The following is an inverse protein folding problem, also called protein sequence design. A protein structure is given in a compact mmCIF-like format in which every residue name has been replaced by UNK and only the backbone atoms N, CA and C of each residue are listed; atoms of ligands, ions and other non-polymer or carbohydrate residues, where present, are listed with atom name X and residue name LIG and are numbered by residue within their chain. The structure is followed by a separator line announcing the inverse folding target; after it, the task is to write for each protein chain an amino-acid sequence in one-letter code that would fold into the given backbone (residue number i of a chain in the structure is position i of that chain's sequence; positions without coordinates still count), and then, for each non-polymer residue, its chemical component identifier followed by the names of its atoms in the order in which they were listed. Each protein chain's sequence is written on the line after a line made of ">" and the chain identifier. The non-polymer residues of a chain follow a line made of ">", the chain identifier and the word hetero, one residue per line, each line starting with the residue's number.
data_IF_757903989516
#
_entry.id   IF_757903989516
#
_cell.length_a   1.000
_cell.length_b   1.000
_cell.length_c   1.000
_cell.angle_alpha   90.00
_cell.angle_beta   90.00
_cell.angle_gamma   90.00
#
_symmetry.space_group_name_H-M   'P 1'
#
loop_
_entity.id
_entity.type
_entity.pdbx_description
1 polymer ?
#
# COMPACT_ATOMS: atom_id res chain seq x y z
N UNK A 1 17.07 -10.89 32.94
CA UNK A 1 15.96 -10.59 32.39
C UNK A 1 15.68 -9.16 31.87
N UNK A 2 15.37 -9.21 31.00
CA UNK A 2 14.86 -7.63 30.22
C UNK A 2 14.31 -8.46 28.97
N UNK A 3 13.09 -8.51 28.50
CA UNK A 3 12.03 -8.44 27.56
C UNK A 3 12.59 -7.49 26.59
N UNK A 4 13.34 -7.26 25.70
CA UNK A 4 13.69 -6.69 24.71
C UNK A 4 12.23 -6.63 23.64
N UNK A 5 11.51 -5.48 24.10
CA UNK A 5 10.02 -5.81 22.77
C UNK A 5 10.14 -5.44 21.75
N UNK A 6 9.47 -6.49 20.61
CA UNK A 6 9.92 -7.01 18.91
C UNK A 6 9.66 -5.25 18.54
N UNK A 7 10.55 -4.09 18.96
CA UNK A 7 9.95 -3.15 17.74
C UNK A 7 10.48 -3.95 15.91
N UNK A 8 9.15 -3.94 15.72
CA UNK A 8 8.89 -4.44 14.42
C UNK A 8 9.45 -3.64 13.04
N UNK A 9 10.69 -4.46 13.06
CA UNK A 9 11.76 -3.63 12.19
C UNK A 9 10.22 -3.61 10.78
N UNK A 10 9.46 -2.99 10.32
CA UNK A 10 9.15 -2.75 9.29
C UNK A 10 9.49 -2.52 7.85
N UNK A 11 10.03 -3.69 7.16
CA UNK A 11 11.12 -3.28 6.05
C UNK A 11 10.63 -2.11 5.17
N UNK A 12 11.56 -1.84 4.20
CA UNK A 12 10.96 -0.46 3.06
C UNK A 12 10.26 -1.50 2.36
N UNK A 13 10.78 -2.71 2.13
CA UNK A 13 10.12 -3.74 0.97
C UNK A 13 8.77 -4.05 1.49
N UNK A 14 8.37 -4.12 2.98
CA UNK A 14 7.06 -4.69 3.34
C UNK A 14 6.06 -2.99 3.18
N UNK A 15 6.29 -1.84 3.31
CA UNK A 15 5.70 -0.60 3.33
C UNK A 15 5.11 -0.57 1.46
N UNK A 16 6.29 -0.90 0.68
CA UNK A 16 6.03 -0.79 -0.82
C UNK A 16 5.02 -1.49 -1.16
N UNK A 17 5.43 -2.97 -0.77
CA UNK A 17 4.73 -3.95 -1.04
C UNK A 17 2.76 -3.74 -0.56
N UNK A 18 2.62 -2.71 0.67
CA UNK A 18 1.60 -3.02 0.71
C UNK A 18 0.83 -1.65 0.51
N UNK A 19 2.15 -0.66 -0.28
CA UNK A 19 1.26 0.53 -0.76
C UNK A 19 0.89 -0.07 -2.18
N UNK A 20 1.80 -0.70 -3.47
CA UNK A 20 1.31 -1.90 -4.29
C UNK A 20 -0.09 -2.28 -4.01
N UNK A 21 0.14 -3.05 -3.22
CA UNK A 21 -1.05 -4.34 -2.72
C UNK A 21 -2.91 -3.31 -2.52
N UNK A 22 -2.29 -2.02 -1.94
CA UNK A 22 -3.95 -1.50 -1.77
C UNK A 22 -4.24 -0.60 -3.35
N UNK A 23 -2.99 0.02 -3.76
CA UNK A 23 -3.46 0.64 -5.08
C UNK A 23 -3.78 -0.73 -5.84
N UNK A 24 -3.21 -1.39 -5.99
CA UNK A 24 -3.91 -2.85 -6.51
C UNK A 24 -5.18 -2.66 -6.53
N UNK A 25 -5.97 -2.79 -5.46
CA UNK A 25 -7.27 -2.97 -4.97
C UNK A 25 -8.37 -1.77 -5.84
N UNK A 26 -7.71 -0.48 -5.85
CA UNK A 26 -8.83 0.49 -5.86
C UNK A 26 -7.88 1.14 -7.28
N UNK A 27 -7.46 0.60 -8.13
CA UNK A 27 -7.21 1.18 -9.35
C UNK A 27 -8.35 1.57 -10.33
N UNK A 28 -8.16 2.85 -11.32
CA UNK A 28 -7.12 3.99 -11.03
C UNK A 28 -6.97 4.27 -9.98
N UNK A 29 -5.83 5.00 -9.25
CA UNK A 29 -5.95 5.57 -7.67
C UNK A 29 -5.06 6.59 -7.63
N UNK A 30 -4.53 7.84 -7.17
CA UNK A 30 -4.15 8.40 -6.69
C UNK A 30 -3.70 8.04 -5.32
N UNK A 31 -2.11 8.82 -4.98
CA UNK A 31 -1.53 8.78 -3.80
C UNK A 31 -2.67 9.15 -2.77
N UNK A 32 -3.46 9.83 -2.96
CA UNK A 32 -4.04 10.58 -1.36
C UNK A 32 -5.27 9.60 -1.50
N UNK A 33 -5.50 8.77 -2.35
CA UNK A 33 -6.92 7.62 -2.17
C UNK A 33 -6.12 6.02 -1.45
N UNK A 34 -4.78 5.87 -2.18
CA UNK A 34 -4.15 5.23 -1.40
C UNK A 34 -4.05 4.91 0.26
N UNK A 35 -3.28 6.34 0.45
CA UNK A 35 -3.08 7.02 1.43
C UNK A 35 -4.54 6.38 2.78
N UNK A 36 -5.56 7.18 2.07
CA UNK A 36 -6.87 7.38 2.38
C UNK A 36 -7.29 5.70 3.15
N UNK A 37 -7.16 5.00 2.03
CA UNK A 37 -7.61 3.60 2.36
C UNK A 37 -6.55 2.79 3.01
N UNK A 38 -5.37 3.43 3.18
CA UNK A 38 -4.55 3.04 4.28
C UNK A 38 -5.12 2.95 6.07
N UNK A 39 -5.99 3.63 5.90
CA UNK A 39 -6.39 3.87 7.66
C UNK A 39 -6.62 2.87 8.42
N UNK A 40 -7.22 1.39 7.58
CA UNK A 40 -7.08 0.64 8.60
C UNK A 40 -5.90 -0.51 8.50
N UNK A 41 -4.58 -0.15 7.97
CA UNK A 41 -3.29 -0.64 7.83
C UNK A 41 -2.10 -0.52 8.80
N UNK A 42 -1.50 -0.95 8.91
CA UNK A 42 -0.02 -0.72 10.00
C UNK A 42 0.30 0.56 8.99
N UNK A 43 0.82 1.24 8.19
CA UNK A 43 1.40 2.09 7.42
C UNK A 43 0.61 3.74 7.93
N UNK A 44 -0.44 3.88 8.40
CA UNK A 44 -1.12 5.22 9.28
C UNK A 44 -0.31 5.36 10.21
N UNK A 45 0.46 3.99 11.42
CA UNK A 45 1.03 4.20 12.26
C UNK A 45 2.66 4.52 12.21
N UNK A 46 2.78 4.22 11.10
CA UNK A 46 4.53 4.17 10.69
C UNK A 46 5.18 5.14 9.95
N UNK A 47 4.14 5.68 8.63
CA UNK A 47 4.12 7.04 7.74
C UNK A 47 3.34 8.15 8.25
N UNK A 48 3.62 9.23 8.28
CA UNK A 48 3.04 10.00 8.08
C UNK A 48 2.68 10.60 6.43
N UNK A 49 1.61 11.65 6.20
CA UNK A 49 1.69 11.59 4.40
C UNK A 49 2.08 12.15 3.84
N UNK A 50 3.69 12.99 4.13
CA UNK A 50 4.53 13.28 2.99
C UNK A 50 5.28 12.09 2.89
N UNK A 51 5.64 11.29 4.02
CA UNK A 51 6.73 9.96 3.94
C UNK A 51 5.92 9.30 2.79
N UNK A 52 4.47 8.48 3.15
CA UNK A 52 3.82 8.07 2.01
C UNK A 52 4.04 8.10 0.98
N UNK A 53 3.75 9.71 0.55
CA UNK A 53 3.34 9.94 -1.21
C UNK A 53 4.59 10.48 -1.53
N UNK A 54 6.54 10.36 -1.13
CA UNK A 54 7.72 9.88 -0.79
C UNK A 54 7.38 8.23 -1.71
N UNK A 55 7.06 7.96 -0.77
CA UNK A 55 7.03 5.92 -1.36
C UNK A 55 6.53 5.60 -2.27
N UNK A 56 4.99 6.50 -2.42
CA UNK A 56 4.46 6.26 -3.95
C UNK A 56 5.17 6.88 -5.02
N UNK A 57 5.97 7.92 -4.86
CA UNK A 57 6.15 8.92 -6.10
C UNK A 57 7.50 8.10 -6.23
N UNK A 58 8.34 7.37 -5.19
CA UNK A 58 9.37 6.39 -5.83
C UNK A 58 9.15 5.09 -6.01
N UNK A 59 7.61 4.57 -6.24
CA UNK A 59 7.63 3.56 -7.33
C UNK A 59 6.73 3.60 -8.33
N UNK A 60 6.39 4.57 -8.31
CA UNK A 60 6.15 5.38 -9.49
C UNK A 60 7.47 5.57 -10.64
N UNK A 61 8.55 6.04 -10.51
CA UNK A 61 9.90 6.18 -10.88
C UNK A 61 10.89 4.78 -11.03
N UNK A 62 9.96 4.25 -10.55
CA UNK A 62 10.95 2.92 -10.17
C UNK A 62 10.12 1.53 -11.20
N UNK A 63 8.84 2.18 -12.10
CA UNK A 63 8.20 1.68 -12.56
C UNK A 63 7.17 0.70 -12.01
N UNK A 64 7.06 0.53 -10.38
CA UNK A 64 6.11 -0.63 -10.34
C UNK A 64 4.49 -0.11 -10.68
N UNK A 65 4.25 1.41 -10.42
CA UNK A 65 2.94 2.15 -10.96
C UNK A 65 3.48 2.73 -12.40
N UNK A 66 2.05 2.30 -13.43
CA UNK A 66 2.62 3.69 -14.66
C UNK A 66 1.33 4.37 -14.45
N UNK A 67 1.48 6.36 -14.76
CA UNK A 67 0.73 7.16 -14.73
C UNK A 67 -0.49 7.22 -15.94
N UNK A 68 -1.56 6.90 -15.54
CA UNK A 68 -2.58 6.81 -16.86
C UNK A 68 -2.67 8.48 -17.26
N UNK A 69 -3.95 8.86 -17.98
CA UNK A 69 -3.60 9.93 -18.86
C UNK A 69 -4.12 11.15 -17.80
N UNK A 70 -4.61 10.53 -17.20
CA UNK A 70 -5.61 11.30 -16.23
C UNK A 70 -5.06 11.46 -14.66
N UNK A 71 -3.72 11.60 -14.86
CA UNK A 71 -2.83 11.83 -13.51
C UNK A 71 -2.94 10.48 -12.58
N UNK A 72 -3.92 9.39 -12.44
CA UNK A 72 -4.28 8.83 -11.69
C UNK A 72 -3.10 7.69 -12.34
N UNK A 73 -3.24 6.19 -11.36
CA UNK A 73 -2.23 5.20 -11.58
C UNK A 73 -3.01 3.65 -11.37
N UNK A 74 -2.10 2.98 -12.27
CA UNK A 74 -1.74 1.25 -12.27
C UNK A 74 -1.27 0.82 -11.48
N UNK A 75 -1.60 -0.13 -11.60
CA UNK A 75 -0.13 -1.20 -10.78
C UNK A 75 0.18 -2.04 -12.07
N UNK A 76 1.89 -1.60 -12.79
CA UNK A 76 2.23 -2.71 -13.17
C UNK A 76 2.12 -3.50 -12.91
N UNK A 77 2.55 -5.18 -13.53
CA UNK A 77 2.78 -6.83 -13.47
C UNK A 77 4.59 -6.55 -12.69
N UNK A 78 5.15 -5.74 -12.71
CA UNK A 78 6.01 -5.66 -11.54
C UNK A 78 5.76 -4.99 -9.94
N UNK A 79 4.69 -4.32 -10.43
CA UNK A 79 4.30 -4.02 -8.85
C UNK A 79 3.86 -5.05 -8.58
N UNK A 80 2.53 -5.51 -8.59
CA UNK A 80 1.73 -6.70 -8.58
C UNK A 80 2.74 -8.07 -7.58
N UNK A 81 3.78 -8.18 -8.43
CA UNK A 81 5.43 -9.42 -8.53
C UNK A 81 5.24 -8.98 -7.27
N UNK A 82 5.81 -7.73 -7.11
CA UNK A 82 6.48 -7.31 -5.66
C UNK A 82 5.45 -7.70 -4.63
N UNK A 83 4.08 -6.98 -4.71
CA UNK A 83 3.28 -7.13 -3.30
C UNK A 83 3.04 -8.29 -3.11
N UNK A 84 3.08 -9.34 -3.74
CA UNK A 84 2.70 -10.83 -4.22
C UNK A 84 3.65 -11.60 -3.38
N UNK A 85 5.04 -11.28 -3.52
CA UNK A 85 6.34 -11.70 -3.23
C UNK A 85 6.65 -11.38 -1.77
N UNK A 86 6.22 -10.16 -1.36
CA UNK A 86 6.27 -9.66 -0.06
C UNK A 86 5.06 -9.84 0.68
N UNK A 87 4.38 -9.86 0.90
CA UNK A 87 2.77 -10.29 1.54
C UNK A 87 2.45 -11.80 1.62
N UNK A 88 1.98 -12.13 2.77
CA UNK A 88 1.23 -13.41 2.60
C UNK A 88 0.35 -13.20 2.38
N UNK A 89 -0.59 -14.49 1.51
CA UNK A 89 -1.77 -14.18 1.46
C UNK A 89 -2.60 -13.68 2.36
N UNK A 90 -3.14 -14.40 3.25
CA UNK A 90 -3.37 -14.09 4.54
C UNK A 90 -3.90 -12.11 4.84
N UNK A 91 -2.68 -11.81 4.42
CA UNK A 91 -2.71 -10.24 4.60
C UNK A 91 -2.89 -9.68 2.82
N UNK A 92 -2.69 -9.96 2.18
CA UNK A 92 -3.31 -9.28 0.80
C UNK A 92 -5.19 -9.50 1.13
N UNK A 93 -5.35 -10.66 1.84
CA UNK A 93 -6.98 -10.66 2.00
C UNK A 93 -7.38 -10.10 2.90
N UNK A 94 -6.71 -9.94 4.00
CA UNK A 94 -7.11 -8.80 5.18
C UNK A 94 -7.28 -7.08 4.52
N UNK A 95 -6.37 -6.90 3.54
CA UNK A 95 -6.30 -5.64 2.44
C UNK A 95 -7.62 -5.41 2.02
N UNK A 96 -7.87 -6.62 0.73
CA UNK A 96 -9.11 -6.78 0.02
C UNK A 96 -10.43 -6.15 0.96
N UNK A 97 -10.70 -7.39 2.00
CA UNK A 97 -11.64 -7.38 2.78
C UNK A 97 -11.92 -5.85 3.99
N UNK A 98 -11.02 -4.97 3.73
CA UNK A 98 -10.78 -3.87 4.45
C UNK A 98 -11.46 -2.78 3.40
N UNK A 99 -10.89 -3.00 1.92
CA UNK A 99 -11.11 -1.59 1.08
C UNK A 99 -13.07 -2.67 0.95
N UNK A 100 -13.89 -3.35 0.26
CA UNK A 100 -14.82 -4.16 0.57
C UNK A 100 -15.21 -3.32 1.54
N UNK A 101 -15.17 -3.63 2.76
CA UNK A 101 -16.06 -3.17 3.95
C UNK A 101 -16.04 -1.57 3.87
N UNK A 102 -14.79 -0.57 3.51
CA UNK A 102 -14.55 0.86 3.30
C UNK A 102 -15.52 1.73 2.33
N UNK A 103 -15.81 0.36 1.18
CA UNK A 103 -16.63 0.55 -0.08
C UNK A 103 -18.32 0.81 0.19
N UNK A 104 -18.81 -0.32 1.55
CA UNK A 104 -19.78 -0.59 1.99
C UNK A 104 -20.29 0.25 2.63
N UNK A 105 -19.88 0.95 3.10
CA UNK A 105 -19.97 1.96 4.43
C UNK A 105 -20.12 3.83 3.72
N UNK A 106 -19.84 3.69 2.54
CA UNK A 106 -19.54 5.29 1.90
C UNK A 106 -20.92 5.47 0.83
N UNK A 107 -21.11 4.44 1.09
CA UNK A 107 -22.76 4.94 0.39
C UNK A 107 -23.51 5.48 1.47
#
# INVERSE_FOLDING_TARGET
>A
MAQSSPRTNVTVALIDATILALAGLIQPTSARDVYSFAKGTFLRKVLNKTTFERHFERLAKEAFLWQTGTGEYVVTPKGDLLARRSLQRKERDKLRLLILNERRYKT
#
